data_IF_528548969907
#
_entry.id   IF_528548969907
#
_cell.length_a   1.000
_cell.length_b   1.000
_cell.length_c   1.000
_cell.angle_alpha   90.00
_cell.angle_beta   90.00
_cell.angle_gamma   90.00
#
_symmetry.space_group_name_H-M   'P 1'
#
loop_
_entity.id
_entity.type
_entity.pdbx_description
1 polymer ?
#
# COMPACT_ATOMS: atom_id res chain seq x y z
N UNK A 1 -0.38 -29.81 -13.44
CA UNK A 1 0.60 -29.42 -12.32
C UNK A 1 1.48 -28.92 -12.81
N UNK A 2 1.18 -27.27 -12.74
CA UNK A 2 2.38 -26.69 -12.71
C UNK A 2 2.93 -26.05 -11.46
N UNK A 3 4.14 -26.11 -11.07
CA UNK A 3 4.67 -25.24 -10.11
C UNK A 3 4.33 -23.99 -10.04
N UNK A 4 3.63 -23.53 -9.30
CA UNK A 4 3.64 -22.08 -9.28
C UNK A 4 4.88 -21.23 -8.65
N UNK A 5 4.86 -20.59 -9.64
CA UNK A 5 6.26 -19.46 -9.37
C UNK A 5 5.14 -18.51 -7.85
N UNK A 6 5.76 -18.25 -6.87
CA UNK A 6 5.38 -17.59 -5.96
C UNK A 6 4.91 -15.73 -6.76
N UNK A 7 3.81 -15.27 -6.13
CA UNK A 7 3.40 -13.99 -6.88
C UNK A 7 4.22 -13.13 -6.54
N UNK A 8 4.66 -12.18 -6.89
CA UNK A 8 6.14 -11.32 -7.06
C UNK A 8 5.51 -10.18 -5.85
N UNK A 9 4.42 -10.18 -5.88
CA UNK A 9 3.42 -9.35 -4.64
C UNK A 9 3.71 -9.98 -3.37
N UNK A 10 3.89 -10.94 -3.19
CA UNK A 10 3.84 -11.76 -1.79
C UNK A 10 5.19 -12.21 -1.19
N UNK A 11 6.27 -12.40 -2.37
CA UNK A 11 7.38 -11.60 -1.80
C UNK A 11 7.83 -10.29 -1.43
N UNK A 12 7.64 -9.62 -2.18
CA UNK A 12 7.99 -8.13 -2.05
C UNK A 12 6.81 -7.62 -0.12
N UNK A 13 5.95 -8.10 -0.35
CA UNK A 13 5.35 -7.62 1.02
C UNK A 13 5.79 -8.44 1.88
N UNK A 14 6.17 -10.01 2.22
CA UNK A 14 7.04 -10.87 2.93
C UNK A 14 8.00 -9.98 3.34
N UNK A 15 8.89 -9.55 2.27
CA UNK A 15 10.37 -9.07 2.56
C UNK A 15 10.44 -7.72 2.78
N UNK A 16 9.74 -6.93 2.92
CA UNK A 16 9.47 -5.47 3.09
C UNK A 16 8.63 -5.31 4.63
N UNK A 17 7.67 -6.09 4.91
CA UNK A 17 6.81 -5.79 6.39
C UNK A 17 7.86 -6.13 7.19
N UNK A 18 9.14 -6.88 7.34
CA UNK A 18 9.98 -7.14 8.05
C UNK A 18 10.81 -5.20 8.53
N UNK A 19 10.59 -4.53 7.58
CA UNK A 19 11.39 -2.83 7.95
C UNK A 19 10.41 -1.94 8.49
N UNK A 20 8.98 -2.40 9.06
CA UNK A 20 8.59 -1.86 10.00
C UNK A 20 7.83 0.09 9.49
N UNK A 21 7.88 -0.19 7.98
CA UNK A 21 7.37 1.09 7.25
C UNK A 21 6.13 0.75 7.35
N UNK A 22 5.12 0.04 7.92
CA UNK A 22 3.37 -0.49 7.36
C UNK A 22 3.31 -1.32 6.50
N UNK A 23 2.71 -1.79 5.88
CA UNK A 23 2.11 -2.80 4.63
C UNK A 23 3.02 -2.10 3.72
N UNK A 24 3.73 -3.15 3.30
CA UNK A 24 4.13 -3.11 1.63
C UNK A 24 3.10 -3.02 1.09
N UNK A 25 2.84 -1.77 -0.11
CA UNK A 25 1.93 -2.20 -1.45
C UNK A 25 3.04 -2.44 -2.40
N UNK A 26 2.60 -3.44 -3.30
CA UNK A 26 3.30 -3.26 -4.64
C UNK A 26 2.86 -3.12 -5.83
N UNK A 27 1.13 -2.66 -5.75
CA UNK A 27 0.79 -1.29 -7.09
C UNK A 27 0.53 -0.08 -6.14
N UNK A 28 0.72 0.92 -5.70
CA UNK A 28 0.32 1.96 -5.04
C UNK A 28 -0.18 3.21 -6.15
N UNK A 29 -0.12 2.82 -6.97
CA UNK A 29 -0.56 3.32 -8.41
C UNK A 29 -2.11 4.03 -8.45
N UNK A 30 -3.06 4.66 -8.02
CA UNK A 30 -4.69 4.40 -8.49
C UNK A 30 -5.05 4.16 -9.73
N UNK A 31 -6.53 3.73 -9.56
CA UNK A 31 -6.93 3.08 -10.47
C UNK A 31 -6.88 4.28 -11.49
N UNK A 32 -7.09 4.33 -12.46
CA UNK A 32 -7.36 5.73 -13.68
C UNK A 32 -8.69 6.03 -14.09
N UNK A 33 -9.60 4.61 -13.19
CA UNK A 33 -11.48 5.13 -13.03
C UNK A 33 -11.92 5.74 -12.16
N UNK A 34 -10.52 5.85 -10.86
CA UNK A 34 -10.76 7.14 -9.58
C UNK A 34 -11.22 8.48 -10.16
N UNK A 35 -12.23 8.96 -9.34
CA UNK A 35 -12.10 10.56 -9.65
C UNK A 35 -10.62 11.18 -9.82
N UNK A 36 -10.56 12.15 -10.41
CA UNK A 36 -9.40 12.91 -10.68
C UNK A 36 -8.62 13.54 -9.21
N UNK A 37 -9.23 13.69 -8.85
CA UNK A 37 -9.31 14.36 -7.52
C UNK A 37 -8.39 13.49 -6.49
N UNK A 38 -8.98 12.17 -6.12
CA UNK A 38 -8.32 11.02 -5.95
C UNK A 38 -7.03 10.35 -6.65
N UNK A 39 -7.07 10.33 -7.52
CA UNK A 39 -5.98 10.06 -8.50
C UNK A 39 -4.73 11.41 -8.11
N UNK A 40 -4.94 12.24 -8.15
CA UNK A 40 -3.56 13.44 -7.99
C UNK A 40 -3.30 13.28 -6.02
N UNK A 41 -3.96 13.27 -5.65
CA UNK A 41 -3.89 12.90 -4.06
C UNK A 41 -3.01 11.62 -3.56
N UNK A 42 -3.39 10.35 -4.12
CA UNK A 42 -3.24 8.83 -3.95
C UNK A 42 -3.73 8.97 -2.76
N UNK A 43 -3.86 7.41 -2.11
CA UNK A 43 -4.19 6.75 -1.22
C UNK A 43 -3.99 7.71 0.54
N UNK A 44 -4.76 8.22 1.00
CA UNK A 44 -4.81 8.85 2.57
C UNK A 44 -4.96 7.96 3.57
N UNK A 45 -4.32 9.31 4.51
CA UNK A 45 -5.28 8.15 5.56
C UNK A 45 -6.92 8.41 5.54
N UNK A 46 -7.40 7.86 6.53
CA UNK A 46 -9.12 7.79 6.52
C UNK A 46 -9.46 6.79 5.66
N UNK A 47 -8.95 6.67 4.19
CA UNK A 47 -9.40 5.59 3.13
C UNK A 47 -9.75 4.57 3.64
N UNK A 48 -10.91 4.07 3.41
CA UNK A 48 -10.93 2.79 3.48
C UNK A 48 -10.68 1.37 2.23
N UNK A 49 -9.64 1.00 1.98
CA UNK A 49 -9.44 0.05 1.50
C UNK A 49 -9.20 -1.66 1.41
N UNK A 50 -8.92 -1.88 0.00
CA UNK A 50 -8.68 -3.57 0.23
C UNK A 50 -7.33 -3.56 -1.20
N UNK A 51 -6.66 -4.65 -0.26
CA UNK A 51 -5.03 -5.25 -1.24
C UNK A 51 -5.81 -6.12 -1.55
N UNK A 52 -5.85 -6.39 -3.04
CA UNK A 52 -6.18 -7.09 -4.28
C UNK A 52 -5.40 -8.48 -4.39
N UNK A 53 -5.37 -9.32 -5.09
CA UNK A 53 -4.72 -10.45 -4.40
C UNK A 53 -3.42 -10.17 -5.65
N UNK A 54 -3.65 -9.13 -6.69
CA UNK A 54 -2.41 -8.08 -7.62
C UNK A 54 -1.79 -7.44 -6.42
N UNK A 55 -2.15 -7.32 -5.66
CA UNK A 55 -1.02 -6.48 -4.54
C UNK A 55 -1.20 -4.86 -4.66
N UNK A 56 -2.20 -4.85 -6.04
CA UNK A 56 -2.82 -2.94 -5.93
C UNK A 56 -3.80 -2.41 -4.62
N UNK A 57 -4.18 -1.47 -4.76
CA UNK A 57 -5.45 -0.58 -3.70
C UNK A 57 -6.93 -0.56 -4.57
N UNK A 58 -7.67 -1.23 -4.12
CA UNK A 58 -8.74 -1.12 -4.74
C UNK A 58 -9.59 0.03 -3.53
N UNK A 59 -9.79 0.88 -3.99
CA UNK A 59 -10.05 2.56 -3.14
C UNK A 59 -11.59 2.38 -3.00
N UNK A 60 -12.22 2.28 -1.62
CA UNK A 60 -13.74 2.11 -1.22
C UNK A 60 -14.31 3.56 -1.07
N UNK A 61 -14.12 4.32 0.01
CA UNK A 61 -14.13 5.86 0.53
C UNK A 61 -12.95 5.84 1.21
N UNK A 62 -13.57 7.43 1.42
CA UNK A 62 -12.71 7.85 2.55
C UNK A 62 -13.79 8.35 3.72
N UNK A 63 -13.58 7.87 5.13
CA UNK A 63 -13.66 8.24 6.60
C UNK A 63 -13.88 9.46 6.55
N UNK A 64 -12.71 10.19 6.40
CA UNK A 64 -12.49 11.88 6.42
C UNK A 64 -13.03 12.86 5.67
N UNK A 65 -14.00 12.31 4.58
CA UNK A 65 -14.47 13.09 3.68
C UNK A 65 -15.80 13.19 4.15
N UNK A 66 -16.22 14.51 3.88
CA UNK A 66 -17.90 13.95 3.53
C UNK A 66 -18.68 13.45 2.72
N UNK A 67 -19.83 12.26 2.90
CA UNK A 67 -20.20 11.65 1.49
C UNK A 67 -20.33 12.30 0.02
N UNK A 68 -20.82 13.79 0.36
CA UNK A 68 -21.14 14.35 -0.81
C UNK A 68 -19.54 14.81 -1.49
N UNK A 69 -18.70 14.51 -1.22
CA UNK A 69 -17.07 15.12 -1.74
C UNK A 69 -16.83 14.27 -2.64
N UNK A 70 -16.53 14.95 -3.57
CA UNK A 70 -16.23 14.24 -5.13
C UNK A 70 -15.23 12.97 -5.14
N UNK A 71 -14.32 12.47 -4.15
CA UNK A 71 -13.76 11.09 -3.73
C UNK A 71 -14.70 10.23 -3.37
N UNK A 72 -15.81 10.65 -2.10
CA UNK A 72 -16.48 9.49 -1.77
C UNK A 72 -17.72 9.64 -2.64
N UNK A 73 -17.99 10.83 -3.67
CA UNK A 73 -19.41 10.41 -4.34
C UNK A 73 -19.90 9.36 -4.42
N UNK A 74 -21.05 8.72 -4.15
CA UNK A 74 -21.55 7.37 -5.07
C UNK A 74 -21.06 6.16 -4.27
N UNK A 75 -20.09 6.11 -3.39
CA UNK A 75 -18.84 5.28 -2.82
C UNK A 75 -19.56 5.00 -1.26
N UNK A 76 -19.92 5.78 -0.82
CA UNK A 76 -19.93 5.37 0.94
C UNK A 76 -21.25 5.14 1.50
N UNK A 77 -21.46 3.88 2.48
CA UNK A 77 -22.57 3.21 2.63
C UNK A 77 -23.96 4.61 3.26
N UNK A 78 -25.11 3.85 3.15
CA UNK A 78 -26.27 4.82 3.57
C UNK A 78 -25.97 5.40 4.98
N UNK A 79 -25.76 4.57 5.99
CA UNK A 79 -25.76 5.24 7.53
C UNK A 79 -24.25 5.69 7.48
N UNK A 80 -23.32 7.20 6.95
CA UNK A 80 -21.80 6.95 6.43
C UNK A 80 -21.86 8.31 7.73
N UNK A 81 -21.15 8.32 8.58
CA UNK A 81 -20.56 9.13 9.42
C UNK A 81 -19.25 9.68 9.44
N UNK A 82 -18.56 10.54 8.84
CA UNK A 82 -17.52 11.14 8.73
C UNK A 82 -16.95 11.11 9.98
N UNK A 83 -15.63 11.31 9.93
CA UNK A 83 -14.50 11.32 11.56
C UNK A 83 -13.71 13.09 11.00
N UNK A 84 -13.98 14.04 11.67
CA UNK A 84 -13.58 15.02 11.51
C UNK A 84 -11.94 14.84 11.96
N UNK A 85 -10.92 15.23 11.45
CA UNK A 85 -9.82 15.39 11.77
C UNK A 85 -9.12 16.79 11.45
N UNK A 86 -8.14 17.01 12.93
CA UNK A 86 -7.73 18.39 13.11
C UNK A 86 -6.53 18.45 12.45
N UNK A 87 -5.64 18.66 11.33
CA UNK A 87 -4.25 18.31 10.69
C UNK A 87 -3.40 18.70 11.80
N UNK A 88 -3.34 19.80 12.24
CA UNK A 88 -2.55 20.18 13.39
C UNK A 88 -2.29 18.95 14.67
N UNK A 89 -3.47 18.78 15.00
CA UNK A 89 -3.40 17.98 16.35
C UNK A 89 -3.54 16.81 15.95
N UNK A 90 -4.50 16.38 15.17
CA UNK A 90 -4.06 14.73 14.85
C UNK A 90 -3.25 14.00 14.17
N UNK A 91 -2.69 14.71 13.18
CA UNK A 91 -1.82 14.17 12.50
C UNK A 91 -0.51 14.46 12.59
N UNK A 92 0.59 14.02 12.24
CA UNK A 92 1.85 13.86 12.21
C UNK A 92 2.57 14.10 10.86
N UNK A 93 3.50 15.20 10.37
CA UNK A 93 3.50 14.91 9.12
C UNK A 93 5.35 15.39 9.74
N UNK A 94 6.29 14.23 8.19
CA UNK A 94 7.29 14.65 8.58
C UNK A 94 8.28 14.30 7.19
N UNK A 95 8.18 14.98 6.66
CA UNK A 95 9.24 15.86 5.77
C UNK A 95 10.62 15.31 5.59
N UNK A 96 10.69 14.84 4.18
CA UNK A 96 11.77 13.97 4.11
C UNK A 96 12.29 12.85 4.78
N UNK A 97 10.93 12.11 5.23
CA UNK A 97 11.53 11.15 5.78
C UNK A 97 12.20 9.87 5.24
N UNK A 98 11.77 10.07 4.32
CA UNK A 98 13.26 9.18 2.83
C UNK A 98 13.59 10.02 2.30
N UNK A 99 14.78 10.00 2.35
CA UNK A 99 15.82 10.78 1.59
C UNK A 99 15.92 10.52 -0.14
N UNK A 100 16.13 11.52 -1.01
CA UNK A 100 16.18 11.36 -2.30
C UNK A 100 17.03 10.33 -2.49
N UNK A 101 17.00 9.29 -3.87
CA UNK A 101 17.39 8.24 -4.31
C UNK A 101 18.07 7.41 -3.25
N UNK A 102 17.08 6.92 -2.50
CA UNK A 102 17.06 6.20 -1.23
C UNK A 102 16.05 5.27 -1.31
N UNK A 103 16.40 3.83 -0.78
CA UNK A 103 15.86 2.63 -0.81
C UNK A 103 15.72 2.04 0.56
N UNK A 104 14.55 1.48 0.27
CA UNK A 104 14.06 0.27 1.00
C UNK A 104 14.49 -1.21 0.87
N UNK A 105 15.16 -1.89 1.07
CA UNK A 105 15.76 -2.96 0.78
C UNK A 105 15.86 -4.29 1.72
N UNK A 106 15.43 -5.71 1.55
CA UNK A 106 15.34 -6.41 2.29
C UNK A 106 16.76 -6.80 2.72
N UNK A 107 17.15 -7.44 3.63
CA UNK A 107 18.58 -7.71 4.61
C UNK A 107 19.50 -8.06 3.25
N UNK A 108 18.93 -8.72 3.31
CA UNK A 108 19.93 -9.84 1.56
C UNK A 108 20.65 -8.54 0.48
N UNK A 109 20.18 -7.50 0.23
CA UNK A 109 20.69 -6.63 -1.00
C UNK A 109 21.47 -5.92 0.04
N UNK A 110 22.70 -6.53 0.21
CA UNK A 110 23.46 -5.52 0.48
C UNK A 110 24.04 -4.77 -0.59
N UNK A 111 24.22 -3.09 -0.62
CA UNK A 111 24.81 -2.47 -1.60
C UNK A 111 26.01 -2.80 -1.39
N UNK A 112 26.52 -3.73 -2.59
CA UNK A 112 27.99 -4.13 -2.73
C UNK A 112 28.63 -2.65 -3.63
N UNK A 113 29.35 -2.02 -3.30
CA UNK A 113 30.70 -1.51 -3.95
C UNK A 113 31.51 -2.75 -4.40
N UNK A 114 31.60 -3.30 -6.25
CA UNK A 114 31.81 -3.97 -7.00
C UNK A 114 33.66 -3.51 -6.14
N UNK A 115 34.23 -4.63 -5.20
CA UNK A 115 35.63 -4.96 -4.70
C UNK A 115 35.58 -6.30 -5.06
N UNK A 116 36.56 -6.70 -6.45
CA UNK A 116 36.50 -8.05 -6.54
C UNK A 116 36.42 -9.35 -5.68
N UNK A 117 35.73 -10.51 -6.22
CA UNK A 117 35.82 -11.30 -5.57
C UNK A 117 35.82 -12.18 -3.79
N UNK A 118 33.94 -11.85 -3.88
CA UNK A 118 33.41 -12.11 -2.83
C UNK A 118 31.97 -12.92 -3.56
N UNK A 119 32.15 -13.79 -3.71
CA UNK A 119 30.74 -14.89 -3.54
C UNK A 119 30.24 -14.79 -2.41
N UNK A 120 28.92 -13.99 -2.66
CA UNK A 120 27.61 -14.23 -1.78
C UNK A 120 26.59 -14.84 -2.29
N UNK A 121 26.40 -15.81 -1.51
CA UNK A 121 24.95 -16.56 -2.08
C UNK A 121 23.63 -15.70 -1.96
N UNK A 122 23.40 -15.72 -3.78
CA UNK A 122 22.49 -14.94 -3.79
C UNK A 122 21.12 -15.22 -2.91
N UNK A 123 20.51 -13.82 -2.02
CA UNK A 123 19.54 -14.35 -1.51
C UNK A 123 18.80 -15.21 -2.13
N UNK A 124 17.83 -15.91 -2.03
CA UNK A 124 16.62 -17.18 -2.80
C UNK A 124 15.57 -16.25 -3.04
N UNK A 125 15.43 -15.05 -1.83
CA UNK A 125 14.24 -13.95 -2.45
C UNK A 125 14.94 -12.58 -1.87
N UNK A 126 14.54 -11.64 -2.86
CA UNK A 126 14.69 -10.11 -2.38
C UNK A 126 13.69 -8.81 -2.75
N UNK A 127 13.48 -8.18 -2.18
CA UNK A 127 12.68 -7.11 -2.18
C UNK A 127 13.37 -5.53 -2.02
N UNK A 128 13.25 -4.82 -3.05
CA UNK A 128 13.48 -3.24 -2.86
C UNK A 128 12.59 -2.82 -3.47
N UNK A 129 12.29 -1.11 -2.48
CA UNK A 129 11.15 -0.09 -3.07
C UNK A 129 12.16 1.35 -3.11
N UNK A 130 12.35 1.49 -4.23
CA UNK A 130 13.08 2.77 -4.96
C UNK A 130 12.69 4.02 -4.72
N UNK A 131 13.18 5.20 -3.86
CA UNK A 131 12.34 6.24 -3.88
C UNK A 131 13.31 7.67 -4.97
N UNK A 132 13.07 7.45 -6.04
CA UNK A 132 13.89 8.47 -6.74
C UNK A 132 13.74 9.91 -5.81
N UNK A 133 12.61 10.35 -5.46
CA UNK A 133 12.55 11.79 -5.34
C UNK A 133 12.20 11.87 -3.63
N UNK A 134 12.59 10.69 -3.28
CA UNK A 134 12.50 10.43 -1.50
C UNK A 134 10.82 10.02 -1.30
N UNK A 135 10.42 10.41 0.18
CA UNK A 135 9.23 10.49 -0.02
C UNK A 135 9.18 11.34 2.06
N UNK A 136 7.89 11.36 1.81
CA UNK A 136 6.98 12.17 3.15
C UNK A 136 6.74 11.63 3.99
N UNK A 137 6.29 11.11 5.18
CA UNK A 137 5.40 10.04 5.59
C UNK A 137 4.67 11.01 6.89
N UNK A 138 3.58 10.31 6.38
CA UNK A 138 2.44 10.83 7.74
C UNK A 138 1.45 10.06 8.34
N UNK A 139 1.42 10.57 9.52
CA UNK A 139 0.53 9.13 10.40
C UNK A 139 -0.50 9.70 11.50
N UNK A 140 -1.23 9.05 11.68
CA UNK A 140 -2.21 9.55 13.13
C UNK A 140 -1.54 9.47 13.92
N UNK A 141 -1.52 10.53 14.78
CA UNK A 141 -0.92 10.71 16.22
C UNK A 141 -1.80 9.79 17.33
N UNK A 142 -2.94 9.59 17.11
CA UNK A 142 -3.73 8.93 17.99
C UNK A 142 -4.91 8.08 17.16
N UNK A 143 -5.20 6.67 17.00
CA UNK A 143 -5.47 5.65 16.84
C UNK A 143 -7.37 5.86 16.85
N UNK A 144 -7.07 6.45 18.26
CA UNK A 144 -8.76 6.14 18.84
C UNK A 144 -9.79 6.11 18.24
N UNK A 145 -9.95 7.68 17.58
CA UNK A 145 -10.90 7.89 16.77
C UNK A 145 -11.38 7.05 15.35
N UNK A 146 -10.28 6.44 15.07
CA UNK A 146 -10.37 5.77 13.59
C UNK A 146 -10.81 4.09 14.60
N UNK A 147 -9.94 3.80 15.46
CA UNK A 147 -10.64 2.73 16.01
C UNK A 147 -11.99 2.64 16.38
N UNK A 148 -12.29 3.50 17.25
CA UNK A 148 -13.64 3.88 17.29
C UNK A 148 -15.23 3.87 16.34
N UNK A 149 -14.68 4.04 15.09
CA UNK A 149 -15.41 4.38 14.08
C UNK A 149 -15.11 3.30 13.54
N UNK A 150 -14.24 2.35 13.11
CA UNK A 150 -13.97 0.83 12.67
C UNK A 150 -15.18 -0.16 13.42
N UNK A 151 -14.44 0.13 14.52
CA UNK A 151 -15.45 -0.75 15.83
C UNK A 151 -17.40 -1.07 15.46
N UNK A 152 -17.86 0.32 15.69
CA UNK A 152 -18.84 0.55 15.34
C UNK A 152 -19.83 0.41 13.47
N UNK A 153 -18.99 -0.01 12.53
CA UNK A 153 -19.67 1.13 11.56
C UNK A 153 -18.71 -0.64 10.56
N UNK A 154 -17.35 -1.54 10.85
CA UNK A 154 -16.92 -2.29 10.15
C UNK A 154 -17.75 -3.60 9.42
N UNK A 155 -18.73 -3.95 10.07
CA UNK A 155 -20.02 -4.51 9.30
C UNK A 155 -20.29 -4.14 8.60
N UNK A 156 -20.90 -2.78 8.22
CA UNK A 156 -21.61 -2.11 7.61
C UNK A 156 -20.87 -1.35 5.74
N UNK A 157 -19.43 -1.73 6.34
CA UNK A 157 -18.61 -1.64 5.53
C UNK A 157 -18.50 -2.89 4.82
N UNK A 158 -18.37 -3.78 5.18
CA UNK A 158 -17.69 -5.00 4.55
C UNK A 158 -18.71 -5.88 4.04
N UNK A 159 -20.05 -6.00 4.44
CA UNK A 159 -21.25 -6.59 4.12
C UNK A 159 -21.90 -6.51 2.62
N UNK A 160 -22.06 -5.13 2.53
CA UNK A 160 -22.51 -4.46 1.23
C UNK A 160 -21.24 -4.57 -0.36
N UNK A 161 -20.11 -4.48 0.55
CA UNK A 161 -19.03 -4.27 -0.25
C UNK A 161 -18.44 -6.13 -0.75
N UNK A 162 -18.99 -7.16 0.11
CA UNK A 162 -18.74 -8.44 -0.32
C UNK A 162 -19.92 -8.77 -1.08
N UNK A 163 -20.74 -8.56 -0.88
CA UNK A 163 -22.27 -8.67 -1.46
C UNK A 163 -22.13 -8.49 -3.00
N UNK A 164 -21.69 -6.88 -3.22
CA UNK A 164 -20.93 -6.50 -4.45
C UNK A 164 -20.34 -6.85 -5.44
N UNK A 165 -19.26 -7.30 -4.85
CA UNK A 165 -18.10 -8.17 -5.09
C UNK A 165 -18.45 -9.89 -5.25
N UNK A 166 -19.26 -10.53 -4.77
CA UNK A 166 -19.51 -11.93 -5.46
C UNK A 166 -20.45 -11.95 -5.93
N UNK A 167 -21.42 -11.02 -6.53
CA UNK A 167 -22.35 -10.65 -7.69
C UNK A 167 -21.41 -10.78 -8.86
N UNK A 168 -20.03 -10.16 -8.92
CA UNK A 168 -19.64 -9.70 -10.15
C UNK A 168 -18.49 -10.31 -10.24
N UNK A 169 -18.44 -11.58 -9.23
CA UNK A 169 -17.16 -12.89 -9.41
C UNK A 169 -16.43 -12.19 -8.33
N UNK A 170 -15.91 -11.41 -8.01
CA UNK A 170 -14.75 -10.97 -7.51
C UNK A 170 -14.20 -11.47 -5.84
N UNK A 171 -13.58 -12.85 -5.54
CA UNK A 171 -13.55 -13.03 -4.18
C UNK A 171 -12.74 -12.09 -3.35
N UNK A 172 -13.54 -11.28 -2.38
CA UNK A 172 -13.17 -10.77 -1.31
C UNK A 172 -11.58 -11.41 -0.24
N UNK A 173 -11.03 -11.72 0.50
CA UNK A 173 -10.48 -12.19 1.47
C UNK A 173 -10.78 -11.27 2.69
N UNK A 174 -11.32 -12.42 3.93
CA UNK A 174 -11.42 -11.35 4.82
C UNK A 174 -11.16 -10.45 6.11
N UNK A 175 -9.40 -10.81 5.22
CA UNK A 175 -8.29 -10.18 5.54
C UNK A 175 -7.70 -8.82 4.97
N UNK A 176 -8.33 -8.59 4.02
CA UNK A 176 -7.86 -7.82 2.96
C UNK A 176 -8.24 -6.36 2.75
N UNK A 177 -9.56 -6.12 4.02
CA UNK A 177 -9.89 -4.69 3.94
C UNK A 177 -9.30 -3.86 5.05
N UNK A 178 -8.65 -2.86 4.80
CA UNK A 178 -7.64 -1.99 5.84
C UNK A 178 -8.12 -0.43 5.76
N UNK A 179 -8.12 -0.18 6.74
CA UNK A 179 -8.70 1.41 6.95
C UNK A 179 -6.95 2.29 7.35
N UNK A 180 -6.93 2.92 6.50
CA UNK A 180 -5.30 3.68 6.46
C UNK A 180 -4.84 4.61 7.64
N UNK A 181 -4.27 4.73 8.35
CA UNK A 181 -3.64 5.10 9.76
C UNK A 181 -2.63 6.19 9.33
N UNK A 182 -1.56 5.60 8.44
CA UNK A 182 -0.67 6.53 8.32
C UNK A 182 0.12 5.83 6.59
N UNK A 183 0.61 6.48 5.97
CA UNK A 183 1.20 6.67 4.82
C UNK A 183 2.62 7.21 4.20
N UNK A 184 3.66 6.49 3.46
CA UNK A 184 4.52 7.35 3.12
C UNK A 184 3.93 7.79 1.25
N UNK A 185 4.31 9.00 0.83
CA UNK A 185 4.31 9.60 0.14
C UNK A 185 5.58 10.18 -0.56
N UNK A 186 5.70 9.55 -2.11
CA UNK A 186 6.11 10.10 -3.16
C UNK A 186 5.63 10.46 -4.21
N UNK A 187 6.59 11.34 -5.22
CA UNK A 187 5.85 11.31 -6.84
C UNK A 187 6.84 10.33 -7.58
N UNK A 188 7.96 10.01 -7.48
CA UNK A 188 7.94 8.53 -8.05
C UNK A 188 8.54 7.85 -7.28
N UNK A 189 8.60 6.22 -7.86
CA UNK A 189 9.10 5.10 -7.27
C UNK A 189 9.44 3.96 -8.14
N UNK A 190 10.20 3.21 -7.46
CA UNK A 190 10.38 1.73 -8.20
C UNK A 190 10.29 0.45 -7.67
N UNK A 191 9.55 -0.64 -8.29
CA UNK A 191 9.53 -1.80 -6.85
C UNK A 191 10.24 -2.94 -7.79
N UNK A 192 10.95 -3.88 -7.29
CA UNK A 192 11.52 -4.69 -7.94
C UNK A 192 11.20 -5.65 -6.58
N UNK A 193 10.88 -7.25 -6.86
CA UNK A 193 10.72 -8.05 -5.73
C UNK A 193 10.80 -9.71 -6.87
N UNK A 194 11.75 -10.27 -5.90
CA UNK A 194 12.55 -11.70 -6.80
C UNK A 194 12.31 -13.37 -6.19
N UNK A 195 11.96 -13.96 -6.33
CA UNK A 195 12.39 -15.63 -5.88
C UNK A 195 12.69 -16.41 -6.52
N UNK A 196 13.50 -17.09 -5.95
CA UNK A 196 15.02 -17.77 -7.09
C UNK A 196 13.89 -19.73 -6.58
N UNK A 197 13.33 -19.87 -7.64
CA UNK A 197 12.57 -21.02 -7.76
C UNK A 197 13.04 -22.14 -8.38
N UNK A 198 14.41 -21.64 -8.94
CA UNK A 198 15.00 -22.65 -9.98
C UNK A 198 16.20 -21.71 -10.75
N UNK A 199 17.09 -21.68 -10.65
CA UNK A 199 18.53 -21.68 -10.53
C UNK A 199 19.14 -20.64 -11.40
N UNK A 200 18.55 -20.09 -12.76
CA UNK A 200 19.41 -18.73 -13.53
C UNK A 200 18.19 -17.06 -13.87
N UNK A 201 18.26 -16.31 -13.49
CA UNK A 201 17.48 -15.21 -13.70
C UNK A 201 17.85 -13.82 -13.76
N UNK A 202 17.61 -12.87 -14.89
CA UNK A 202 18.00 -11.67 -14.41
C UNK A 202 16.79 -10.54 -14.00
N UNK A 203 17.11 -9.68 -13.08
CA UNK A 203 15.78 -8.89 -12.46
C UNK A 203 15.67 -7.46 -13.29
N UNK A 204 14.52 -6.80 -14.26
CA UNK A 204 14.35 -5.82 -14.48
C UNK A 204 13.08 -4.86 -13.52
N UNK A 205 13.86 -3.56 -12.89
CA UNK A 205 13.15 -2.80 -12.68
C UNK A 205 12.05 -2.00 -13.39
N UNK A 206 10.63 -1.91 -12.96
CA UNK A 206 9.49 -1.37 -13.50
C UNK A 206 9.55 0.19 -13.00
N UNK A 207 9.65 1.17 -13.62
CA UNK A 207 9.63 2.65 -12.99
C UNK A 207 8.15 3.32 -13.15
N UNK A 208 7.57 3.70 -12.28
CA UNK A 208 6.37 4.30 -12.44
C UNK A 208 6.24 5.76 -12.04
N UNK A 209 5.95 6.67 -12.90
CA UNK A 209 6.03 8.03 -12.66
C UNK A 209 4.36 8.02 -12.73
#
# INVERSE_FOLDING_TARGET
FFTMSEAENEVYVRRLLLKGHGYPVYGPKPDNCLPQAYQDRGTSIGDLVIITNDGTIDFLFSICLPSDHPINANRTPECFEMVELDTSKDLSLMEDWHGIDSSIASSSVQKKSLAAHAAVAAPSEFAILHLQDGADRQNLRHLKKFRDQAQRHAKDWYVPYRHANATMGREISYDSLYLVTGCDKSESWGIASYSDTSGDSEVSLNWTA
#
